data_IF_623399376860
#
_entry.id   IF_623399376860
#
_cell.length_a   1.000
_cell.length_b   1.000
_cell.length_c   1.000
_cell.angle_alpha   90.00
_cell.angle_beta   90.00
_cell.angle_gamma   90.00
#
_symmetry.space_group_name_H-M   'P 1'
#
loop_
_entity.id
_entity.type
_entity.pdbx_description
1 polymer ?
#
# COMPACT_ATOMS: atom_id res chain seq x y z
N UNK A 1 40.19 46.43 41.10
CA UNK A 1 39.25 46.54 39.49
C UNK A 1 38.97 45.47 38.93
N UNK A 2 37.92 44.60 38.82
CA UNK A 2 37.52 43.42 38.01
C UNK A 2 37.06 43.59 37.08
N UNK A 3 37.65 43.06 36.19
CA UNK A 3 37.60 42.87 34.70
C UNK A 3 36.54 41.78 33.98
N UNK A 4 35.41 42.27 34.22
CA UNK A 4 34.49 40.81 33.53
C UNK A 4 34.93 40.79 32.16
N UNK A 5 34.69 39.38 32.17
CA UNK A 5 35.11 38.99 30.65
C UNK A 5 33.43 38.47 30.68
N UNK A 6 32.92 38.48 29.84
CA UNK A 6 31.46 37.93 28.67
C UNK A 6 31.92 36.72 27.54
N UNK A 7 31.60 35.71 28.24
CA UNK A 7 31.53 34.64 27.24
C UNK A 7 30.18 34.69 26.50
N UNK A 8 30.27 35.15 24.64
CA UNK A 8 29.43 35.61 23.89
C UNK A 8 29.05 33.57 23.68
N UNK A 9 28.07 33.03 23.84
CA UNK A 9 27.66 31.97 23.11
C UNK A 9 26.40 32.28 21.87
N UNK A 10 27.40 32.17 20.97
CA UNK A 10 26.72 32.06 19.73
C UNK A 10 25.72 31.02 19.42
N UNK A 11 24.54 30.97 19.78
CA UNK A 11 23.70 29.60 19.59
C UNK A 11 23.38 29.72 17.92
N UNK A 12 24.20 28.63 16.69
CA UNK A 12 23.80 29.09 15.70
C UNK A 12 22.61 28.23 15.60
N UNK A 13 21.29 28.44 15.77
CA UNK A 13 20.11 28.03 15.64
C UNK A 13 19.98 27.62 13.70
N UNK A 14 20.44 26.46 13.18
CA UNK A 14 20.33 25.81 12.18
C UNK A 14 19.05 25.88 11.56
N UNK A 15 18.18 26.93 11.15
CA UNK A 15 16.82 26.93 9.99
C UNK A 15 16.83 25.91 9.18
N UNK A 16 16.61 24.73 9.71
CA UNK A 16 16.46 23.79 8.11
C UNK A 16 15.16 23.99 7.89
N UNK A 17 15.51 25.16 6.13
CA UNK A 17 13.99 25.30 5.93
C UNK A 17 13.87 23.67 5.11
N UNK A 18 12.80 23.93 4.67
CA UNK A 18 11.22 22.29 4.08
C UNK A 18 12.38 22.37 3.04
N UNK A 19 12.92 22.86 2.47
CA UNK A 19 14.10 22.45 1.16
C UNK A 19 14.68 21.80 0.84
N UNK A 20 15.44 21.65 1.57
CA UNK A 20 16.12 20.66 2.04
C UNK A 20 15.89 19.38 2.52
N UNK A 21 14.91 18.65 2.42
CA UNK A 21 14.22 17.12 2.84
C UNK A 21 14.47 16.50 1.47
N UNK A 22 14.31 17.00 0.26
CA UNK A 22 13.96 16.77 -1.05
C UNK A 22 15.66 16.36 -1.83
N UNK A 23 16.24 17.22 -1.14
CA UNK A 23 17.60 16.70 -1.81
C UNK A 23 18.55 15.63 -0.86
N UNK A 24 17.62 14.71 0.01
CA UNK A 24 18.36 13.57 0.54
C UNK A 24 17.81 12.43 0.11
N UNK A 25 16.87 12.23 -0.59
CA UNK A 25 15.90 10.88 -0.58
C UNK A 25 16.00 10.45 -2.47
N UNK A 26 15.83 11.59 -3.29
CA UNK A 26 15.57 11.29 -4.74
C UNK A 26 13.69 11.67 -4.87
N UNK A 27 13.57 11.66 -6.07
CA UNK A 27 12.25 11.49 -6.38
C UNK A 27 11.44 10.38 -6.07
N UNK A 28 10.52 10.35 -5.91
CA UNK A 28 9.57 9.20 -5.68
C UNK A 28 8.85 8.60 -6.90
N UNK A 29 9.59 7.38 -7.50
CA UNK A 29 9.63 6.65 -8.98
C UNK A 29 9.11 5.47 -9.12
N UNK A 30 7.86 5.12 -10.07
CA UNK A 30 7.79 3.53 -9.88
C UNK A 30 8.11 3.16 -11.46
N UNK A 31 8.93 1.65 -11.05
CA UNK A 31 9.29 1.40 -12.57
C UNK A 31 8.01 0.09 -12.71
N UNK A 32 7.39 0.31 -13.94
CA UNK A 32 6.63 -0.54 -14.06
C UNK A 32 6.73 -1.77 -14.98
N UNK A 33 5.88 -3.27 -14.53
CA UNK A 33 6.90 -4.47 -15.32
C UNK A 33 5.78 -4.64 -16.40
N UNK A 34 6.26 -5.03 -17.06
CA UNK A 34 6.06 -4.82 -18.65
C UNK A 34 5.32 -6.85 -18.90
N UNK A 35 5.91 -7.75 -18.43
CA UNK A 35 4.91 -9.29 -18.20
C UNK A 35 5.30 -9.85 -17.13
N UNK A 36 3.99 -10.87 -17.36
CA UNK A 36 3.83 -11.29 -16.01
C UNK A 36 4.97 -11.91 -15.30
N UNK A 37 6.14 -12.14 -16.09
CA UNK A 37 7.19 -12.81 -15.23
C UNK A 37 8.44 -11.94 -14.71
N UNK A 38 7.87 -10.91 -15.15
CA UNK A 38 8.49 -9.29 -14.56
C UNK A 38 7.40 -9.51 -12.86
N UNK A 39 6.78 -9.64 -13.10
CA UNK A 39 5.34 -9.30 -12.01
C UNK A 39 5.87 -10.59 -10.83
N UNK A 40 6.31 -11.57 -10.89
CA UNK A 40 6.64 -13.22 -10.46
C UNK A 40 7.69 -12.72 -9.69
N UNK A 41 9.02 -12.05 -11.06
CA UNK A 41 10.22 -11.70 -10.88
C UNK A 41 10.21 -11.08 -9.56
N UNK A 42 9.77 -9.63 -9.20
CA UNK A 42 9.08 -8.45 -8.51
C UNK A 42 9.07 -9.25 -6.94
N UNK A 43 8.11 -9.91 -7.32
CA UNK A 43 7.34 -10.45 -5.87
C UNK A 43 8.61 -11.44 -4.66
N UNK A 44 8.87 -12.12 -5.72
CA UNK A 44 10.42 -13.16 -5.53
C UNK A 44 11.46 -12.19 -4.82
N UNK A 45 11.71 -11.53 -5.60
CA UNK A 45 12.67 -10.28 -5.07
C UNK A 45 12.88 -9.66 -4.03
N UNK A 46 11.55 -9.08 -3.94
CA UNK A 46 11.12 -7.75 -2.80
C UNK A 46 9.87 -7.83 -2.26
N UNK A 47 8.95 -8.98 -2.43
CA UNK A 47 8.30 -9.33 -1.61
C UNK A 47 8.41 -10.38 -0.48
N UNK A 48 9.13 -11.62 -1.22
CA UNK A 48 9.74 -12.23 -0.34
C UNK A 48 11.20 -12.61 0.06
N UNK A 49 11.54 -11.75 -0.17
CA UNK A 49 13.02 -11.22 0.30
C UNK A 49 13.90 -11.86 1.33
N UNK A 50 12.32 -11.63 2.48
CA UNK A 50 13.28 -12.01 3.75
C UNK A 50 12.58 -13.25 3.74
N UNK A 51 12.21 -14.06 3.04
CA UNK A 51 11.80 -15.59 3.24
C UNK A 51 12.62 -16.54 2.69
N UNK A 52 13.16 -17.90 3.64
CA UNK A 52 13.51 -18.73 2.59
C UNK A 52 12.81 -19.43 1.84
N UNK A 53 13.47 -19.97 0.48
CA UNK A 53 12.45 -20.27 -0.80
C UNK A 53 11.94 -21.37 -0.65
N UNK A 54 12.05 -22.30 0.39
CA UNK A 54 11.22 -23.36 0.75
C UNK A 54 10.20 -22.89 1.48
N UNK A 55 9.95 -21.68 1.99
CA UNK A 55 8.68 -21.19 3.36
C UNK A 55 8.04 -20.64 2.30
N UNK A 56 7.84 -20.28 1.13
CA UNK A 56 7.01 -19.99 -0.40
C UNK A 56 6.61 -20.96 -1.13
N UNK A 57 5.76 -21.21 -1.67
CA UNK A 57 5.50 -21.55 -3.45
C UNK A 57 4.22 -21.26 -3.79
N UNK A 58 4.04 -21.64 -5.27
CA UNK A 58 2.70 -21.84 -5.90
C UNK A 58 2.39 -20.10 -6.00
N UNK A 59 3.46 -19.11 -6.15
CA UNK A 59 3.22 -17.75 -6.73
C UNK A 59 2.58 -17.23 -8.05
N UNK A 60 1.53 -17.34 -8.20
CA UNK A 60 0.79 -16.81 -9.73
C UNK A 60 -0.06 -15.32 -9.27
N UNK A 61 0.18 -14.74 -10.77
CA UNK A 61 -0.10 -13.39 -11.03
C UNK A 61 -1.38 -13.74 -12.19
N UNK A 62 -2.59 -13.11 -11.40
CA UNK A 62 -3.55 -12.50 -12.93
C UNK A 62 -4.19 -11.40 -12.73
N UNK A 63 -4.20 -10.77 -14.11
CA UNK A 63 -4.26 -9.24 -14.12
C UNK A 63 -3.38 -8.27 -15.32
N UNK A 64 -3.31 -7.19 -15.21
CA UNK A 64 -1.87 -7.06 -16.35
C UNK A 64 -0.75 -6.50 -15.84
N UNK A 65 0.04 -7.18 -16.16
CA UNK A 65 0.99 -6.96 -15.74
C UNK A 65 1.46 -5.07 -15.21
N UNK A 66 1.04 -4.54 -16.51
CA UNK A 66 1.44 -3.17 -16.42
C UNK A 66 0.64 -2.27 -15.10
N UNK A 67 -0.02 -3.21 -14.61
CA UNK A 67 -1.17 -2.46 -13.37
C UNK A 67 -0.38 -3.18 -11.90
N UNK A 68 1.29 -3.56 -12.32
CA UNK A 68 2.26 -3.64 -11.23
C UNK A 68 3.13 -3.31 -11.44
N UNK A 69 4.17 -2.64 -10.10
CA UNK A 69 5.18 -1.66 -10.50
C UNK A 69 6.42 -1.74 -9.18
N UNK A 70 7.54 -1.45 -8.95
CA UNK A 70 8.50 -1.06 -8.54
C UNK A 70 8.39 0.62 -7.40
N UNK A 71 8.41 0.65 -6.77
CA UNK A 71 8.67 2.08 -6.27
C UNK A 71 9.54 2.64 -5.31
N UNK A 72 10.06 3.52 -5.58
CA UNK A 72 11.71 3.75 -4.64
C UNK A 72 10.90 5.55 -4.21
N UNK A 73 11.95 5.93 -3.28
CA UNK A 73 11.71 7.21 -2.36
C UNK A 73 10.25 7.29 -1.78
N UNK A 74 9.18 6.61 -1.95
CA UNK A 74 8.09 6.71 -1.26
C UNK A 74 7.85 6.86 0.13
N UNK A 75 8.85 7.69 0.75
CA UNK A 75 8.84 7.79 2.10
C UNK A 75 7.90 8.43 2.71
N UNK A 76 6.96 9.85 1.73
CA UNK A 76 6.22 10.41 2.13
C UNK A 76 4.62 9.09 2.67
N UNK A 77 4.71 8.03 2.20
CA UNK A 77 3.67 7.04 2.58
C UNK A 77 3.97 5.99 4.21
N UNK A 78 5.28 6.82 4.74
CA UNK A 78 4.98 6.63 5.66
C UNK A 78 5.71 4.98 6.16
N UNK A 79 6.22 4.51 5.04
CA UNK A 79 7.09 3.53 4.60
C UNK A 79 8.55 4.04 5.04
N UNK A 80 9.21 3.03 6.08
CA UNK A 80 10.90 3.16 6.65
C UNK A 80 11.56 2.62 5.88
N UNK A 81 11.41 1.61 4.65
CA UNK A 81 12.37 1.62 3.56
C UNK A 81 12.09 2.68 2.12
N UNK A 82 10.96 3.25 2.35
CA UNK A 82 10.78 4.10 1.17
C UNK A 82 10.60 3.32 0.15
N UNK A 83 10.52 1.91 -0.36
CA UNK A 83 10.95 1.23 -1.49
C UNK A 83 9.60 0.03 -1.37
N UNK A 84 8.99 -0.55 -2.41
CA UNK A 84 8.47 -1.60 -2.66
C UNK A 84 7.79 -2.18 -3.89
N UNK A 85 6.37 -2.53 -3.70
CA UNK A 85 5.49 -2.73 -4.75
C UNK A 85 4.37 -2.12 -4.79
N UNK A 86 3.93 -1.70 -6.19
CA UNK A 86 2.78 -1.52 -6.31
C UNK A 86 1.49 -2.04 -7.06
N UNK A 87 0.57 -2.41 -6.44
CA UNK A 87 -0.58 -3.20 -7.50
C UNK A 87 -1.80 -1.94 -7.32
N UNK A 88 -2.05 -1.62 -8.64
CA UNK A 88 -2.95 -0.56 -9.38
C UNK A 88 -4.51 -1.23 -10.05
N UNK A 89 -5.23 -0.89 -9.72
CA UNK A 89 -6.38 -1.19 -11.09
C UNK A 89 -6.13 -0.23 -12.71
N UNK A 90 -4.76 0.32 -12.28
CA UNK A 90 -4.33 1.11 -13.33
C UNK A 90 -3.37 0.51 -14.33
N UNK A 91 -2.35 1.90 -14.82
CA UNK A 91 -0.62 1.54 -14.83
C UNK A 91 0.11 1.81 -13.47
N UNK A 92 0.72 1.08 -13.30
CA UNK A 92 1.45 1.22 -12.55
C UNK A 92 2.64 2.46 -12.51
N UNK A 93 2.77 2.73 -13.37
CA UNK A 93 3.54 4.56 -14.09
C UNK A 93 3.14 5.48 -14.24
N UNK A 94 1.66 5.78 -13.96
CA UNK A 94 0.72 6.49 -13.16
C UNK A 94 0.80 7.25 -12.08
N UNK A 95 1.16 5.96 -11.20
CA UNK A 95 1.38 6.39 -10.13
C UNK A 95 2.86 8.13 -9.38
N UNK A 96 3.38 7.81 -10.26
CA UNK A 96 4.62 8.59 -9.65
C UNK A 96 4.38 10.25 -11.00
N UNK A 97 3.14 9.89 -11.45
CA UNK A 97 3.25 11.69 -12.06
C UNK A 97 2.99 12.82 -10.90
N UNK A 98 2.71 13.83 -11.30
CA UNK A 98 1.94 14.79 -10.72
C UNK A 98 0.23 14.61 -10.60
N UNK A 99 -0.45 15.16 -9.63
CA UNK A 99 -2.03 15.22 -9.30
C UNK A 99 -2.43 16.78 -10.38
N UNK A 100 -3.41 16.99 -10.40
CA UNK A 100 -3.98 18.01 -11.22
C UNK A 100 -5.15 18.83 -10.64
N UNK A 101 -5.20 19.92 -11.34
CA UNK A 101 -6.75 20.52 -10.51
C UNK A 101 -7.65 19.98 -11.34
N UNK A 102 -8.84 19.80 -10.96
CA UNK A 102 -10.05 19.62 -11.49
C UNK A 102 -10.97 17.99 -11.32
N UNK A 103 -11.49 17.25 -12.17
CA UNK A 103 -12.04 16.33 -11.94
C UNK A 103 -11.41 15.52 -13.01
N UNK A 104 -10.44 15.56 -13.49
CA UNK A 104 -9.32 14.82 -14.44
C UNK A 104 -8.61 13.14 -13.81
N UNK A 105 -8.75 12.33 -14.97
CA UNK A 105 -8.09 11.40 -14.41
C UNK A 105 -6.78 10.81 -14.63
N UNK A 106 -6.03 10.95 -13.68
CA UNK A 106 -4.49 11.23 -13.75
C UNK A 106 -3.42 9.72 -13.62
N UNK A 107 -4.33 8.93 -12.47
CA UNK A 107 -3.63 7.96 -12.55
C UNK A 107 -4.61 6.74 -13.34
N UNK A 108 -5.93 6.80 -14.16
CA UNK A 108 -6.51 6.20 -14.40
C UNK A 108 -6.66 5.65 -16.07
N UNK A 109 -6.11 4.64 -15.72
CA UNK A 109 -5.76 4.12 -17.31
C UNK A 109 -6.70 2.24 -17.32
N UNK A 110 -8.10 2.00 -17.97
CA UNK A 110 -8.48 0.91 -18.08
C UNK A 110 -7.30 -0.06 -18.90
N UNK A 111 -7.57 -1.24 -18.24
CA UNK A 111 -6.54 -2.21 -18.13
C UNK A 111 -6.87 -3.52 -18.66
N UNK A 112 -6.39 -4.48 -19.03
CA UNK A 112 -6.54 -5.99 -19.19
C UNK A 112 -7.07 -6.77 -17.74
N UNK A 113 -7.60 -5.98 -16.61
CA UNK A 113 -7.47 -6.91 -15.28
C UNK A 113 -8.60 -7.79 -15.18
N UNK A 114 -8.73 -8.53 -13.85
CA UNK A 114 -9.91 -9.67 -13.52
C UNK A 114 -10.87 -8.89 -13.25
N UNK A 115 -12.21 -9.27 -14.15
CA UNK A 115 -13.26 -8.81 -14.07
C UNK A 115 -14.24 -9.48 -12.80
N UNK A 116 -15.17 -9.25 -12.21
CA UNK A 116 -15.96 -9.92 -11.44
C UNK A 116 -15.29 -10.67 -10.76
N UNK A 117 -14.10 -10.69 -9.33
CA UNK A 117 -13.89 -11.36 -8.91
C UNK A 117 -14.83 -11.68 -7.47
N UNK A 118 -14.92 -12.64 -7.07
CA UNK A 118 -15.76 -13.47 -6.13
C UNK A 118 -15.32 -12.41 -4.75
N UNK A 119 -14.57 -12.57 -4.46
CA UNK A 119 -13.88 -12.06 -2.93
C UNK A 119 -13.96 -10.63 -2.87
N UNK A 120 -13.44 -9.61 -3.76
CA UNK A 120 -13.36 -8.45 -4.14
C UNK A 120 -15.45 -8.16 -4.63
N UNK A 121 -15.84 -8.83 -4.96
CA UNK A 121 -17.33 -8.64 -4.98
C UNK A 121 -17.91 -8.66 -3.56
N UNK A 122 -17.92 -9.85 -3.14
CA UNK A 122 -18.05 -10.05 -1.05
C UNK A 122 -17.56 -8.85 -0.82
N UNK A 123 -16.40 -8.58 -0.76
CA UNK A 123 -15.73 -7.26 0.19
C UNK A 123 -16.10 -6.04 -0.18
N UNK A 124 -16.68 -5.65 -1.65
CA UNK A 124 -16.97 -4.37 -1.68
C UNK A 124 -18.48 -4.12 -1.79
N UNK A 125 -19.17 -5.10 -2.25
CA UNK A 125 -20.43 -5.27 -2.18
C UNK A 125 -21.16 -4.64 -3.74
N UNK A 126 -20.27 -4.50 -4.75
CA UNK A 126 -20.42 -4.06 -6.07
C UNK A 126 -19.96 -5.12 -7.13
N UNK A 127 -20.05 -5.07 -8.37
CA UNK A 127 -19.05 -5.83 -9.72
C UNK A 127 -17.81 -5.19 -9.25
N UNK A 128 -16.87 -5.86 -9.23
CA UNK A 128 -14.99 -5.47 -9.35
C UNK A 128 -14.47 -5.58 -10.68
N UNK A 129 -14.01 -4.71 -10.75
CA UNK A 129 -13.33 -4.63 -12.46
C UNK A 129 -12.07 -4.45 -12.18
N UNK A 130 -11.36 -4.32 -13.34
CA UNK A 130 -9.85 -3.84 -13.70
C UNK A 130 -9.02 -4.62 -12.79
N UNK A 131 -9.41 -5.58 -12.23
CA UNK A 131 -8.30 -6.67 -11.07
C UNK A 131 -7.32 -7.00 -10.59
N UNK A 132 -6.05 -6.49 -10.40
CA UNK A 132 -4.81 -7.26 -10.25
C UNK A 132 -4.65 -7.84 -9.17
N UNK A 133 -4.39 -9.28 -8.94
CA UNK A 133 -4.35 -10.45 -7.99
C UNK A 133 -2.86 -11.48 -8.23
N UNK A 134 -2.73 -11.71 -7.02
CA UNK A 134 -1.39 -12.26 -6.23
C UNK A 134 -2.18 -13.41 -5.49
N UNK A 135 -1.46 -14.00 -5.79
CA UNK A 135 -1.87 -15.69 -4.85
C UNK A 135 -0.17 -16.21 -4.63
N UNK A 136 -0.35 -17.17 -3.58
CA UNK A 136 0.93 -18.13 -3.07
C UNK A 136 0.62 -18.81 -1.87
N UNK A 137 1.00 -19.63 -1.60
CA UNK A 137 1.04 -20.39 -0.48
C UNK A 137 2.42 -20.00 0.45
N UNK A 138 2.47 -19.85 1.61
CA UNK A 138 3.34 -19.42 2.62
C UNK A 138 3.51 -20.73 4.03
N UNK A 139 4.09 -20.68 4.81
CA UNK A 139 4.79 -21.27 5.12
C UNK A 139 5.58 -20.73 7.06
N UNK A 140 4.87 -19.91 7.51
CA UNK A 140 5.69 -19.10 8.84
C UNK A 140 6.35 -20.16 9.83
N UNK A 141 7.46 -19.55 10.05
CA UNK A 141 7.85 -20.04 11.37
C UNK A 141 7.96 -19.33 12.55
N UNK A 142 7.11 -18.35 12.65
CA UNK A 142 6.19 -17.90 13.79
C UNK A 142 4.58 -18.00 14.12
N UNK A 143 4.15 -17.35 14.86
CA UNK A 143 2.88 -18.04 15.61
C UNK A 143 1.94 -16.43 14.84
N UNK A 144 2.47 -15.69 14.07
CA UNK A 144 1.77 -14.95 13.34
C UNK A 144 2.16 -14.72 11.87
N UNK A 145 1.38 -13.93 11.12
CA UNK A 145 1.97 -13.09 9.87
C UNK A 145 1.53 -11.34 9.98
N UNK A 146 2.37 -10.74 9.31
CA UNK A 146 2.19 -9.06 9.20
C UNK A 146 2.69 -8.66 7.91
N UNK A 147 1.98 -8.19 7.55
CA UNK A 147 2.30 -7.04 5.92
C UNK A 147 1.76 -5.47 6.41
N UNK A 148 2.80 -4.25 5.73
CA UNK A 148 2.54 -3.23 6.30
C UNK A 148 2.28 -2.65 4.56
N UNK A 149 1.15 -1.80 4.19
CA UNK A 149 0.45 -1.69 3.64
C UNK A 149 0.14 -0.09 3.06
N UNK A 150 -0.33 0.50 2.35
CA UNK A 150 -0.73 1.71 2.10
C UNK A 150 -1.80 1.92 0.95
N UNK A 151 -3.10 2.04 1.54
CA UNK A 151 -4.00 2.23 0.56
C UNK A 151 -4.22 3.80 -0.28
N UNK A 152 -4.35 4.16 -1.58
CA UNK A 152 -4.67 5.12 -2.39
C UNK A 152 -5.80 5.49 -3.30
N UNK A 153 -6.36 6.21 -3.69
CA UNK A 153 -7.37 6.19 -4.83
C UNK A 153 -7.46 7.41 -5.45
N UNK A 154 -8.06 7.74 -6.76
CA UNK A 154 -8.49 9.08 -7.16
C UNK A 154 -9.77 9.12 -7.26
N UNK A 155 -10.39 8.42 -6.41
CA UNK A 155 -11.90 8.53 -6.06
C UNK A 155 -11.97 9.72 -4.82
N UNK A 156 -11.30 9.71 -3.99
CA UNK A 156 -11.27 10.84 -3.16
C UNK A 156 -11.18 12.23 -3.66
N UNK A 157 -12.03 13.13 -3.04
CA UNK A 157 -12.83 12.70 -2.22
C UNK A 157 -14.39 13.21 -2.80
N UNK A 158 -14.14 13.04 -4.34
CA UNK A 158 -15.60 13.61 -5.21
C UNK A 158 -16.39 12.35 -4.99
N UNK A 159 -16.28 11.51 -4.55
CA UNK A 159 -17.40 9.53 -4.51
C UNK A 159 -17.31 9.23 -3.63
N UNK A 160 -16.76 9.34 -2.26
CA UNK A 160 -16.71 9.14 -1.15
C UNK A 160 -18.77 8.91 -1.01
N UNK A 161 -18.92 7.92 -0.78
CA UNK A 161 -20.46 7.37 0.04
C UNK A 161 -21.29 7.51 -1.80
N UNK A 162 -20.24 7.73 -2.46
CA UNK A 162 -21.28 7.85 -4.00
C UNK A 162 -21.77 6.83 -5.01
N UNK A 163 -21.75 5.55 -4.52
CA UNK A 163 -22.13 4.45 -5.01
C UNK A 163 -20.48 3.27 -5.62
N UNK A 164 -19.52 4.02 -5.51
CA UNK A 164 -18.19 3.44 -5.34
C UNK A 164 -17.40 3.24 -4.24
N UNK A 165 -16.95 2.11 -4.26
CA UNK A 165 -16.49 1.77 -2.72
C UNK A 165 -15.07 1.23 -2.66
N UNK A 166 -13.88 1.71 -3.53
CA UNK A 166 -13.18 1.24 -4.11
C UNK A 166 -11.98 0.67 -2.74
N UNK A 167 -11.35 -0.75 -3.12
CA UNK A 167 -11.09 -1.53 -2.05
C UNK A 167 -9.86 -2.28 -2.29
N UNK A 168 -9.33 -3.03 -1.09
CA UNK A 168 -8.37 -4.33 -1.55
C UNK A 168 -8.68 -5.49 -0.51
N UNK A 169 -8.61 -6.36 -0.49
CA UNK A 169 -8.24 -7.75 0.39
C UNK A 169 -6.86 -8.07 0.26
N UNK A 170 -6.83 -8.61 1.77
CA UNK A 170 -5.56 -9.59 2.09
C UNK A 170 -6.03 -11.07 2.48
N UNK A 171 -6.46 -11.77 1.64
CA UNK A 171 -7.01 -13.25 2.13
C UNK A 171 -6.26 -13.91 2.67
N UNK A 172 -6.39 -14.77 3.97
CA UNK A 172 -5.86 -15.98 4.16
C UNK A 172 -6.47 -17.03 4.73
N UNK A 173 -6.37 -18.38 4.10
CA UNK A 173 -6.74 -19.35 4.08
C UNK A 173 -5.67 -20.23 5.10
N UNK A 174 -6.27 -21.30 5.55
CA UNK A 174 -5.55 -22.38 6.21
C UNK A 174 -6.01 -23.22 7.49
N UNK A 175 -5.00 -23.50 8.38
CA UNK A 175 -5.52 -24.03 8.83
C UNK A 175 -5.65 -23.12 10.20
N UNK A 176 -7.30 -23.36 11.58
CA UNK A 176 -7.70 -22.67 12.19
C UNK A 176 -8.15 -21.59 11.53
N UNK A 177 -8.54 -20.85 10.28
CA UNK A 177 -8.99 -20.04 9.09
C UNK A 177 -10.03 -20.74 8.97
N UNK A 178 -11.08 -19.80 8.75
CA UNK A 178 -12.59 -20.34 8.71
C UNK A 178 -13.08 -18.62 8.11
N UNK A 179 -13.68 -18.40 6.77
CA UNK A 179 -14.25 -16.83 6.66
C UNK A 179 -15.41 -17.43 5.47
N UNK A 180 -15.88 -15.95 4.89
CA UNK A 180 -16.74 -16.41 3.77
C UNK A 180 -16.50 -16.49 2.72
N UNK A 181 -14.95 -15.62 2.26
CA UNK A 181 -14.61 -15.69 1.23
C UNK A 181 -13.86 -16.80 0.79
N UNK A 182 -13.29 -17.19 -0.79
CA UNK A 182 -12.95 -18.77 -1.30
C UNK A 182 -11.96 -19.17 -0.24
N UNK A 183 -11.89 -20.56 -0.83
CA UNK A 183 -11.56 -21.28 0.36
C UNK A 183 -11.60 -21.50 1.28
N UNK A 184 -12.42 -20.59 1.97
CA UNK A 184 -12.76 -20.69 3.62
C UNK A 184 -11.89 -19.09 4.24
N UNK A 185 -11.85 -18.59 3.30
CA UNK A 185 -10.30 -17.19 3.71
C UNK A 185 -11.21 -16.20 4.78
N UNK A 186 -10.39 -15.51 5.24
CA UNK A 186 -10.66 -14.11 5.86
C UNK A 186 -9.99 -12.90 5.35
N UNK A 187 -10.45 -11.76 4.98
CA UNK A 187 -9.88 -10.82 4.61
C UNK A 187 -9.00 -10.46 6.35
N UNK A 188 -7.64 -9.51 6.31
CA UNK A 188 -6.86 -9.40 7.22
C UNK A 188 -6.54 -8.04 7.05
N UNK A 189 -6.33 -7.12 6.04
CA UNK A 189 -6.64 -6.25 5.72
C UNK A 189 -7.42 -5.12 6.18
N UNK A 190 -7.77 -4.94 7.58
CA UNK A 190 -8.80 -4.08 8.54
C UNK A 190 -8.09 -2.96 9.00
N UNK A 191 -8.45 -2.43 9.58
CA UNK A 191 -8.54 -0.92 10.04
C UNK A 191 -7.94 -1.75 11.32
N UNK A 192 -7.12 -1.21 12.13
CA UNK A 192 -6.27 -1.06 13.62
C UNK A 192 -7.48 -1.47 14.92
N UNK A 193 -7.55 -2.54 15.17
CA UNK A 193 -8.24 -2.86 16.40
C UNK A 193 -9.73 -3.01 16.03
N UNK A 194 -10.31 -3.41 14.86
CA UNK A 194 -11.17 -3.50 14.18
C UNK A 194 -11.44 -4.02 13.12
N UNK A 195 -13.08 -4.52 12.93
CA UNK A 195 -13.53 -5.57 11.44
C UNK A 195 -13.65 -4.47 10.19
N UNK A 196 -13.55 -3.18 10.18
CA UNK A 196 -13.77 -2.00 9.15
C UNK A 196 -12.36 -2.15 8.38
N UNK A 197 -12.94 -2.76 6.70
CA UNK A 197 -12.27 -2.96 5.70
C UNK A 197 -11.39 -1.96 5.59
N UNK A 198 -10.63 -1.83 4.74
CA UNK A 198 -10.15 -0.56 4.11
C UNK A 198 -10.54 -0.30 2.88
N UNK A 199 -11.43 0.92 2.52
CA UNK A 199 -12.16 1.30 1.39
C UNK A 199 -12.05 3.04 1.55
N UNK A 200 -12.43 3.65 0.59
CA UNK A 200 -12.52 4.58 0.28
C UNK A 200 -13.85 5.68 1.29
N UNK A 201 -15.09 4.79 1.35
CA UNK A 201 -16.09 5.11 2.11
C UNK A 201 -15.77 4.94 3.46
N UNK A 202 -14.63 4.08 4.13
CA UNK A 202 -14.67 3.60 5.75
C UNK A 202 -13.19 4.71 5.67
N UNK A 203 -12.33 5.38 5.23
CA UNK A 203 -11.39 6.57 5.68
C UNK A 203 -11.44 7.77 4.66
N UNK A 204 -12.01 8.56 5.28
CA UNK A 204 -12.28 9.82 4.65
C UNK A 204 -12.40 11.19 5.46
N UNK A 205 -12.63 12.18 4.92
CA UNK A 205 -13.28 13.40 5.17
C UNK A 205 -14.36 13.82 5.11
N UNK A 206 -14.92 12.90 4.32
CA UNK A 206 -16.36 13.15 3.62
C UNK A 206 -16.40 13.41 2.42
N UNK A 207 -17.29 14.33 1.42
CA UNK A 207 -17.21 13.89 0.06
C UNK A 207 -16.47 15.68 -0.16
N UNK A 208 -16.03 15.83 -0.99
CA UNK A 208 -15.56 17.43 -1.65
C UNK A 208 -15.99 17.88 -3.02
N UNK A 209 -16.09 18.87 -3.64
CA UNK A 209 -15.43 19.18 -5.04
C UNK A 209 -14.29 18.37 -5.56
N UNK A 210 -13.94 19.11 -6.47
CA UNK A 210 -12.83 18.71 -7.11
C UNK A 210 -11.07 19.16 -6.20
N UNK A 211 -10.24 17.99 -7.17
CA UNK A 211 -8.77 18.44 -6.34
C UNK A 211 -9.01 19.92 -6.64
N UNK A 212 -7.84 20.52 -5.54
CA UNK A 212 -7.39 21.98 -5.08
C UNK A 212 -8.82 22.83 -5.08
N UNK A 213 -9.85 22.38 -4.46
CA UNK A 213 -11.01 23.31 -3.84
C UNK A 213 -10.70 23.21 -2.46
N UNK A 214 -10.04 22.63 -1.47
CA UNK A 214 -9.88 22.33 -0.21
C UNK A 214 -10.40 21.49 0.11
N UNK A 215 -9.67 20.62 1.13
CA UNK A 215 -9.76 19.37 1.50
C UNK A 215 -11.47 19.03 2.28
N UNK A 216 -12.38 17.88 2.48
CA UNK A 216 -13.24 18.40 2.98
C UNK A 216 -13.00 17.99 4.51
N UNK A 217 -14.44 18.26 5.53
CA UNK A 217 -14.09 18.22 6.78
C UNK A 217 -15.12 17.39 7.62
N UNK A 218 -15.40 16.21 6.87
CA UNK A 218 -16.22 15.52 7.65
C UNK A 218 -14.91 14.11 8.37
N UNK A 219 -15.56 13.44 9.24
CA UNK A 219 -14.14 12.41 9.96
C UNK A 219 -15.27 11.00 9.66
N UNK A 220 -14.69 10.01 8.90
CA UNK A 220 -15.00 8.71 8.89
C UNK A 220 -13.23 7.80 8.94
N UNK A 221 -12.80 7.50 10.18
CA UNK A 221 -11.47 6.90 10.53
C UNK A 221 -10.47 8.34 9.97
N UNK A 222 -10.74 9.37 10.14
CA UNK A 222 -9.88 10.10 9.25
C UNK A 222 -8.43 10.56 10.09
N UNK A 223 -8.19 9.71 10.65
CA UNK A 223 -7.10 9.77 11.65
C UNK A 223 -5.92 8.75 10.37
N UNK A 224 -6.49 7.93 9.83
CA UNK A 224 -5.85 7.06 8.89
C UNK A 224 -5.61 7.63 7.77
N UNK A 225 -6.42 9.04 7.03
CA UNK A 225 -6.64 9.79 6.48
C UNK A 225 -5.64 10.65 5.85
N UNK A 226 -4.68 10.69 4.65
CA UNK A 226 -3.87 11.77 4.22
C UNK A 226 -3.96 11.99 2.63
N UNK A 227 -4.44 13.87 2.54
CA UNK A 227 -4.71 14.25 1.41
C UNK A 227 -3.62 14.48 0.39
N UNK A 228 -3.50 14.46 -0.96
CA UNK A 228 -2.58 14.76 -1.62
C UNK A 228 -3.34 15.66 -2.80
N UNK A 229 -5.07 16.04 -3.03
CA UNK A 229 -5.01 16.90 -3.60
C UNK A 229 -5.09 18.07 -3.84
N UNK A 230 -4.05 18.57 -3.18
CA UNK A 230 -3.88 20.04 -2.88
C UNK A 230 -2.91 20.48 -3.57
N UNK A 231 -2.56 21.58 -4.13
CA UNK A 231 -1.25 22.15 -5.03
C UNK A 231 -0.56 22.73 -3.56
N UNK A 232 -1.13 22.75 -2.04
CA UNK A 232 0.22 23.04 -0.85
C UNK A 232 0.30 21.66 -0.44
N UNK A 233 0.31 20.21 -0.92
CA UNK A 233 0.38 19.37 -0.50
C UNK A 233 1.85 18.86 -0.88
N UNK A 234 3.18 18.81 -0.38
CA UNK A 234 4.21 18.11 -1.36
C UNK A 234 4.26 17.24 -1.93
N UNK A 235 3.18 16.02 -2.18
CA UNK A 235 2.72 15.42 -2.35
C UNK A 235 2.40 15.03 -4.48
N UNK A 236 1.70 16.44 -3.94
CA UNK A 236 1.06 16.58 -5.48
C UNK A 236 1.58 16.43 -6.46
N UNK A 237 2.83 17.28 -6.42
CA UNK A 237 3.61 17.23 -7.46
C UNK A 237 4.70 15.64 -8.28
N UNK A 238 3.98 14.25 -7.65
CA UNK A 238 4.66 13.68 -7.54
C UNK A 238 4.13 12.14 -7.30
N UNK A 239 2.87 12.32 -6.83
CA UNK A 239 1.91 11.46 -6.53
C UNK A 239 0.62 11.57 -6.92
N UNK A 240 0.07 10.51 -7.97
CA UNK A 240 -1.28 11.36 -8.60
C UNK A 240 -2.77 11.30 -8.26
N UNK A 241 -2.11 9.88 -7.29
CA UNK A 241 -3.93 9.71 -6.34
C UNK A 241 -4.11 11.20 -5.22
N UNK A 242 -5.38 11.25 -5.00
CA UNK A 242 -5.54 12.05 -4.63
C UNK A 242 -5.61 12.29 -3.04
N UNK A 243 -6.07 10.79 -2.50
CA UNK A 243 -5.83 10.76 -0.84
C UNK A 243 -5.17 9.23 -0.92
N UNK A 244 -4.58 8.81 0.07
CA UNK A 244 -4.28 7.62 0.79
C UNK A 244 -4.21 7.60 1.93
N UNK A 245 -3.75 6.15 2.33
CA UNK A 245 -4.55 6.32 3.82
C UNK A 245 -2.68 6.42 4.74
N UNK A 246 -2.34 6.56 6.02
CA UNK A 246 -1.68 6.33 6.48
C UNK A 246 -0.88 4.84 5.99
N UNK A 247 0.36 4.69 6.59
CA UNK A 247 0.94 3.03 6.84
C UNK A 247 0.00 2.49 7.47
N UNK A 248 -0.55 1.08 7.02
CA UNK A 248 -1.20 0.14 7.91
C UNK A 248 -1.01 -1.21 8.36
N UNK A 249 -0.87 -2.38 8.90
CA UNK A 249 -0.64 -3.26 9.09
C UNK A 249 -1.99 -4.20 9.14
N UNK A 250 -1.75 -5.60 7.82
CA UNK A 250 -2.77 -6.55 8.31
C UNK A 250 -1.71 -7.70 9.34
N UNK A 251 -2.46 -7.85 10.06
CA UNK A 251 -1.36 -8.84 10.93
C UNK A 251 -3.10 -10.04 11.18
N UNK A 252 -2.64 -11.27 11.28
CA UNK A 252 -3.06 -12.43 12.00
C UNK A 252 -1.98 -13.35 12.85
N UNK A 253 -2.87 -13.77 14.02
CA UNK A 253 -2.07 -15.08 14.87
C UNK A 253 -2.80 -16.12 13.97
N UNK A 254 -1.26 -17.13 13.82
CA UNK A 254 -1.74 -18.36 12.90
C UNK A 254 -0.69 -19.83 13.52
N UNK A 255 -0.88 -20.58 13.36
CA UNK A 255 0.31 -21.47 13.73
C UNK A 255 1.30 -21.56 13.08
N UNK A 256 2.50 -21.44 13.71
CA UNK A 256 3.80 -21.88 12.98
C UNK A 256 3.95 -23.46 12.68
N UNK A 257 4.78 -23.36 11.31
CA UNK A 257 5.20 -24.63 10.59
C UNK A 257 3.82 -25.00 9.88
N UNK A 258 2.48 -24.83 9.74
CA UNK A 258 1.80 -25.12 8.32
C UNK A 258 1.49 -24.24 6.93
N UNK A 259 0.91 -24.90 6.04
CA UNK A 259 0.82 -24.13 4.79
C UNK A 259 -0.51 -23.22 5.20
N UNK A 260 -0.15 -21.82 4.49
CA UNK A 260 -1.34 -20.56 4.72
C UNK A 260 -1.16 -20.22 3.52
N UNK A 261 -2.73 -20.54 2.82
CA UNK A 261 -3.05 -19.88 1.07
C UNK A 261 -3.03 -18.49 1.42
N UNK A 262 -2.74 -17.13 0.89
CA UNK A 262 -3.00 -15.72 0.76
C UNK A 262 -3.23 -15.43 -0.87
N UNK A 263 -4.01 -14.64 -1.17
CA UNK A 263 -4.68 -13.82 -2.33
C UNK A 263 -4.84 -12.47 -1.81
N UNK A 264 -3.76 -11.89 -2.44
CA UNK A 264 -3.74 -10.50 -2.28
C UNK A 264 -4.78 -9.57 -3.82
N UNK A 265 -5.75 -9.00 -3.74
CA UNK A 265 -6.39 -8.46 -4.43
C UNK A 265 -6.66 -7.23 -4.65
N UNK A 266 -6.86 -5.89 -5.62
CA UNK A 266 -7.42 -4.98 -5.77
C UNK A 266 -8.18 -4.87 -7.25
N UNK A 267 -8.83 -3.90 -6.93
CA UNK A 267 -10.16 -3.95 -8.17
C UNK A 267 -10.83 -2.35 -7.83
N UNK A 268 -11.19 -2.21 -8.82
CA UNK A 268 -12.51 -1.22 -8.55
C UNK A 268 -13.79 -1.46 -8.48
N UNK A 269 -14.23 -0.65 -7.70
CA UNK A 269 -15.81 -1.14 -7.08
C UNK A 269 -16.75 0.00 -8.09
N UNK A 270 -17.68 -1.13 -8.70
CA UNK A 270 -19.08 -0.23 -9.32
C UNK A 270 -18.74 0.18 -10.70
N UNK A 271 -17.64 1.23 -11.13
CA UNK A 271 -16.87 1.33 -12.50
C UNK A 271 -15.57 1.05 -12.50
N UNK A 272 -14.93 1.23 -13.50
CA UNK A 272 -13.46 1.22 -14.39
C UNK A 272 -12.98 2.71 -14.24
N UNK A 273 -13.12 3.75 -14.17
CA UNK A 273 -12.91 4.62 -14.40
C UNK A 273 -12.23 5.59 -13.43
N UNK A 274 -12.01 5.25 -11.77
CA UNK A 274 -10.63 6.04 -11.49
C UNK A 274 -10.01 4.60 -10.79
N UNK A 275 -8.69 4.82 -10.68
CA UNK A 275 -7.67 4.14 -10.39
C UNK A 275 -7.76 3.80 -8.46
N UNK A 276 -7.56 2.84 -7.98
CA UNK A 276 -6.80 2.65 -6.90
C UNK A 276 -5.85 1.88 -6.91
N UNK A 277 -5.14 2.23 -5.70
CA UNK A 277 -3.54 0.90 -5.55
C UNK A 277 -3.46 0.74 -4.09
N UNK A 278 -2.63 -0.08 -3.77
CA UNK A 278 -2.16 -0.66 -2.88
C UNK A 278 -0.65 -0.68 -3.06
N UNK A 279 0.13 0.22 -1.84
CA UNK A 279 1.82 0.38 -1.51
C UNK A 279 2.15 -0.78 -0.64
N UNK A 280 2.80 -1.83 -1.47
CA UNK A 280 3.53 -3.23 -0.29
C UNK A 280 5.10 -2.97 -0.12
N UNK A 281 5.27 -2.65 1.55
CA UNK A 281 6.50 -2.39 2.22
C UNK A 281 7.17 -3.32 1.61
N UNK A 282 8.49 -3.48 1.19
CA UNK A 282 9.41 -4.02 0.95
C UNK A 282 9.90 -4.86 2.30
N UNK A 283 10.22 -5.71 2.79
CA UNK A 283 10.62 -6.25 3.80
C UNK A 283 10.15 -6.13 5.05
N UNK A 284 8.41 -6.10 4.69
CA UNK A 284 7.30 -5.84 5.89
C UNK A 284 7.04 -7.41 5.94
N UNK A 285 6.91 -7.95 5.02
CA UNK A 285 6.11 -9.61 5.15
C UNK A 285 6.70 -10.37 6.13
N UNK A 286 6.37 -10.29 7.33
CA UNK A 286 7.02 -11.27 8.49
C UNK A 286 6.20 -12.22 8.72
N UNK A 287 6.72 -13.69 8.45
CA UNK A 287 6.09 -15.05 9.05
C UNK A 287 6.88 -15.38 9.56
N UNK A 288 7.90 -14.76 10.00
CA UNK A 288 9.44 -15.39 10.55
C UNK A 288 10.94 -15.31 9.69
N UNK A 289 11.97 -14.47 9.94
CA UNK A 289 13.11 -14.46 9.27
C UNK A 289 13.89 -15.18 10.28
N UNK A 290 14.81 -16.53 9.81
CA UNK A 290 15.95 -16.89 10.75
C UNK A 290 16.94 -15.70 10.33
N UNK A 291 17.24 -15.22 11.08
CA UNK A 291 18.34 -13.78 11.80
C UNK A 291 19.38 -15.98 11.64
N UNK A 292 20.06 -16.12 11.07
CA UNK A 292 21.18 -16.49 11.17
C UNK A 292 22.16 -16.31 12.55
N UNK A 293 21.98 -17.17 13.23
CA UNK A 293 22.88 -16.90 14.70
C UNK A 293 24.20 -16.99 14.51
N UNK A 294 24.78 -15.69 15.25
CA UNK A 294 25.80 -15.57 14.85
C UNK A 294 27.20 -16.88 15.13
N UNK A 295 26.63 -17.50 15.98
CA UNK A 295 27.23 -18.63 16.55
C UNK A 295 27.36 -19.96 16.19
N UNK A 296 26.54 -19.96 14.69
CA UNK A 296 26.80 -21.24 13.68
C UNK A 296 28.01 -21.58 12.92
N UNK A 297 28.67 -20.35 13.21
CA UNK A 297 30.36 -20.17 12.90
C UNK A 297 31.57 -21.17 13.33
N UNK A 298 31.57 -21.23 14.35
CA UNK A 298 32.30 -21.91 15.06
C UNK A 298 33.13 -23.87 15.35
N UNK A 299 31.78 -24.26 14.61
CA UNK A 299 32.45 -25.75 14.65
C UNK A 299 32.25 -26.68 13.09
N UNK A 300 33.76 -26.20 12.55
CA UNK A 300 35.01 -27.30 12.13
C UNK A 300 36.06 -27.07 12.34
#
# INVERSE_FOLDING_TARGET
MKKKFQILILSLLATFGVNNLKAQWGDFTVSQCQDSMDVINLFDSVFFSNLPSQNYKNLTFQGDPTAVGYFENGYFLGMENGKGIVLTTGHANDADKSNVCGTEQNASTNNIGVENDEDLELLLGSGSHDACIIEFDFKPVTNYVEYNYVFASEEYNEYVNFGFNDGFGLFIGGNGISGPYSNNSRNIALLPDSTTVVSINHINKGKAGETCTGPPTFCTNCEYYINSSETTDPAFSSFAYDAYTTKLTAYRSITHNEWYHIKIAVGDAGDSVYDSAIFLEKKSFKSGSITASPWQKSMR
#
